data_IF_802080268761
#
_entry.id   IF_802080268761
#
_cell.length_a   1.000
_cell.length_b   1.000
_cell.length_c   1.000
_cell.angle_alpha   90.00
_cell.angle_beta   90.00
_cell.angle_gamma   90.00
#
_symmetry.space_group_name_H-M   'P 1'
#
loop_
_entity.id
_entity.type
_entity.pdbx_description
1 polymer ?
#
# COMPACT_ATOMS: atom_id res chain seq x y z
N UNK A 1 24.38 15.10 45.00
CA UNK A 1 24.54 14.22 43.94
C UNK A 1 24.11 14.58 43.22
N UNK A 2 24.14 14.60 42.07
CA UNK A 2 23.40 14.58 40.42
C UNK A 2 22.72 13.05 40.19
N UNK A 3 21.85 12.42 39.47
CA UNK A 3 21.43 11.99 38.75
C UNK A 3 21.48 12.10 37.69
N UNK A 4 22.52 11.81 36.61
CA UNK A 4 22.42 11.86 35.07
C UNK A 4 21.46 10.60 34.80
N UNK A 5 20.57 11.13 33.84
CA UNK A 5 19.24 10.35 33.31
C UNK A 5 20.00 9.99 31.76
N UNK A 6 20.12 8.90 31.57
CA UNK A 6 20.79 8.13 30.30
C UNK A 6 19.84 8.66 29.79
N UNK A 7 20.27 9.48 27.96
CA UNK A 7 19.33 9.02 26.92
C UNK A 7 19.48 7.94 26.38
N UNK A 8 18.34 7.33 25.55
CA UNK A 8 18.27 6.47 25.43
C UNK A 8 19.45 6.52 23.65
N UNK A 9 20.27 5.34 23.46
CA UNK A 9 20.80 5.91 22.32
C UNK A 9 20.47 5.23 21.16
N UNK A 10 20.15 6.26 20.13
CA UNK A 10 19.90 5.77 19.19
C UNK A 10 20.40 4.77 18.00
N UNK A 11 20.31 3.80 18.40
CA UNK A 11 21.31 3.12 17.22
C UNK A 11 21.54 2.89 15.60
N UNK A 12 22.58 3.14 15.39
CA UNK A 12 22.77 3.70 14.10
C UNK A 12 22.04 2.61 13.00
N UNK A 13 21.32 3.18 12.35
CA UNK A 13 20.76 2.44 10.85
C UNK A 13 21.90 2.04 10.17
N UNK A 14 22.03 0.28 9.96
CA UNK A 14 22.91 -0.04 9.35
C UNK A 14 23.37 0.67 7.92
N UNK A 15 24.37 0.83 8.12
CA UNK A 15 24.91 1.62 7.10
C UNK A 15 24.95 0.89 5.40
N UNK A 16 24.52 -0.40 5.98
CA UNK A 16 24.90 -1.86 4.70
C UNK A 16 23.71 -1.66 3.83
N UNK A 17 22.63 -1.15 4.38
CA UNK A 17 20.95 -0.99 3.76
C UNK A 17 21.16 0.51 2.93
N UNK A 18 21.28 -0.28 1.60
CA UNK A 18 20.80 0.93 0.68
C UNK A 18 19.58 1.76 0.98
N UNK A 19 19.41 2.61 0.06
CA UNK A 19 17.77 3.26 0.33
C UNK A 19 16.73 2.23 -0.23
N UNK A 20 15.75 2.12 0.17
CA UNK A 20 14.50 1.46 -0.26
C UNK A 20 13.67 1.84 -0.81
N UNK A 21 14.26 2.45 -2.39
CA UNK A 21 13.40 3.54 -3.88
C UNK A 21 12.97 2.67 -4.78
N UNK A 22 12.18 2.72 -5.66
CA UNK A 22 11.92 2.80 -6.92
C UNK A 22 10.96 3.70 -7.43
N UNK A 23 11.92 3.23 -8.78
CA UNK A 23 11.21 4.49 -10.02
C UNK A 23 10.99 3.61 -11.18
N UNK A 24 9.99 3.13 -11.55
CA UNK A 24 9.09 2.75 -12.57
C UNK A 24 8.06 3.22 -13.78
N UNK A 25 8.67 3.67 -14.62
CA UNK A 25 7.84 3.93 -16.05
C UNK A 25 7.10 2.85 -16.81
N UNK A 26 5.83 2.71 -17.19
CA UNK A 26 5.61 1.70 -18.14
C UNK A 26 4.25 2.76 -19.29
N UNK A 27 4.45 2.04 -20.27
CA UNK A 27 4.33 3.05 -21.52
C UNK A 27 3.22 1.68 -22.40
N UNK A 28 1.62 1.64 -22.59
CA UNK A 28 1.28 0.44 -23.31
C UNK A 28 0.37 1.73 -24.16
N UNK A 29 0.01 1.13 -25.33
CA UNK A 29 -0.99 1.94 -26.03
C UNK A 29 -2.31 2.48 -25.33
N UNK A 30 -2.50 2.19 -24.30
CA UNK A 30 -3.58 2.77 -23.72
C UNK A 30 -3.48 3.91 -22.17
N UNK A 31 -2.40 3.70 -21.91
CA UNK A 31 -1.43 4.24 -20.45
C UNK A 31 -0.30 4.61 -20.31
N UNK A 32 -0.10 5.43 -19.59
CA UNK A 32 1.48 5.54 -19.41
C UNK A 32 1.55 6.08 -17.82
N UNK A 33 2.56 4.84 -17.32
CA UNK A 33 2.15 5.29 -15.64
C UNK A 33 3.85 5.16 -15.19
N UNK A 34 3.72 6.38 -14.21
CA UNK A 34 5.15 6.15 -13.89
C UNK A 34 5.14 6.65 -12.04
N UNK A 35 5.54 5.78 -11.56
CA UNK A 35 5.66 6.11 -9.66
C UNK A 35 7.10 5.40 -9.04
N UNK A 36 7.47 6.68 -8.35
CA UNK A 36 8.28 6.92 -7.77
C UNK A 36 7.93 6.63 -5.83
N UNK A 37 8.59 5.74 -5.38
CA UNK A 37 8.46 5.49 -3.95
C UNK A 37 9.66 4.89 -3.31
N UNK A 38 9.39 5.91 -2.03
CA UNK A 38 10.29 5.45 -1.34
C UNK A 38 9.84 4.82 -0.03
N UNK A 39 10.16 3.69 0.85
CA UNK A 39 9.60 2.99 1.56
C UNK A 39 10.20 3.78 3.52
N UNK A 40 10.82 4.27 3.28
CA UNK A 40 11.43 5.18 4.23
C UNK A 40 10.88 6.94 4.35
N UNK A 41 10.21 6.94 3.77
CA UNK A 41 9.73 8.52 3.77
C UNK A 41 8.75 9.06 5.13
N UNK A 42 7.92 9.90 4.29
CA UNK A 42 7.13 10.08 5.80
C UNK A 42 5.70 10.30 5.29
N UNK A 43 5.98 10.13 4.21
CA UNK A 43 3.96 10.16 3.47
C UNK A 43 4.02 11.15 2.79
N UNK A 44 4.61 11.69 2.56
CA UNK A 44 4.52 12.80 1.50
C UNK A 44 4.12 12.09 -0.06
N UNK A 45 3.20 12.79 -0.80
CA UNK A 45 2.65 12.77 -1.99
C UNK A 45 2.61 13.63 -3.49
N UNK A 46 2.54 12.98 -4.02
CA UNK A 46 2.02 13.81 -5.54
C UNK A 46 1.47 13.13 -6.53
N UNK A 47 -0.02 12.69 -6.41
CA UNK A 47 -0.76 11.74 -7.33
C UNK A 47 -1.53 12.61 -8.12
N UNK A 48 -1.52 11.75 -9.24
CA UNK A 48 -2.36 11.89 -10.45
C UNK A 48 -2.76 11.44 -11.32
N UNK A 49 -3.96 10.51 -11.76
CA UNK A 49 -3.99 9.07 -12.25
C UNK A 49 -5.28 9.83 -13.36
N UNK A 50 -5.97 11.09 -13.32
CA UNK A 50 -7.17 11.23 -13.77
C UNK A 50 -8.89 10.91 -13.39
N UNK A 51 -8.22 10.15 -12.40
CA UNK A 51 -9.33 9.23 -11.25
C UNK A 51 -9.15 9.90 -10.21
N UNK A 52 -10.05 11.05 -10.07
CA UNK A 52 -9.85 11.76 -8.70
C UNK A 52 -10.12 11.20 -7.08
N UNK A 53 -11.28 10.03 -7.27
CA UNK A 53 -11.61 9.32 -5.63
C UNK A 53 -10.18 8.42 -5.49
N UNK A 54 -9.42 7.73 -6.56
CA UNK A 54 -8.50 7.08 -6.55
C UNK A 54 -7.26 8.06 -5.93
N UNK A 55 -7.30 9.26 -7.04
CA UNK A 55 -6.00 9.86 -6.36
C UNK A 55 -6.14 9.90 -4.81
N UNK A 56 -7.54 10.60 -4.25
CA UNK A 56 -7.52 10.65 -3.06
C UNK A 56 -7.28 9.63 -1.59
N UNK A 57 -7.58 8.10 -2.44
CA UNK A 57 -7.22 6.63 -1.87
C UNK A 57 -5.47 6.64 -1.63
N UNK A 58 -5.06 6.88 -2.92
CA UNK A 58 -3.06 6.86 -3.04
C UNK A 58 -3.14 7.68 -1.96
N UNK A 59 -3.21 8.95 -2.00
CA UNK A 59 -2.96 10.36 -0.86
C UNK A 59 -2.89 9.56 0.24
N UNK A 60 -4.20 8.82 0.84
CA UNK A 60 -4.61 8.25 2.00
C UNK A 60 -3.27 7.02 2.34
N UNK A 61 -3.25 6.08 1.28
CA UNK A 61 -2.26 5.38 1.55
C UNK A 61 -0.77 5.51 1.24
N UNK A 62 -0.59 6.97 1.12
CA UNK A 62 0.54 7.41 1.30
C UNK A 62 0.86 8.13 2.65
N UNK A 63 -0.32 8.79 3.58
CA UNK A 63 0.00 9.31 4.08
C UNK A 63 0.39 8.16 5.71
N UNK A 64 -0.67 7.54 5.70
CA UNK A 64 -1.22 6.03 6.51
C UNK A 64 -0.17 5.43 6.77
N UNK A 65 0.46 4.91 5.28
CA UNK A 65 1.76 4.13 4.99
C UNK A 65 2.97 4.57 5.31
N UNK A 66 3.05 6.26 5.70
CA UNK A 66 4.90 6.59 5.97
C UNK A 66 5.21 6.16 4.62
N UNK A 67 5.04 5.62 3.78
CA UNK A 67 5.64 5.91 2.25
C UNK A 67 5.33 6.58 1.50
N UNK A 68 6.57 7.56 0.82
CA UNK A 68 6.53 8.82 0.01
C UNK A 68 6.32 8.40 -1.21
N UNK A 69 5.05 9.01 -1.85
CA UNK A 69 4.70 8.13 -3.58
C UNK A 69 4.53 9.05 -4.58
N UNK A 70 4.68 9.04 -5.56
CA UNK A 70 4.69 10.24 -6.81
C UNK A 70 4.26 8.83 -7.48
N UNK A 71 2.78 9.55 -7.81
CA UNK A 71 2.34 8.73 -9.14
C UNK A 71 1.82 9.86 -10.33
N UNK A 72 2.19 9.59 -11.15
CA UNK A 72 2.20 10.45 -12.41
C UNK A 72 0.74 8.99 -13.93
N UNK A 73 0.13 9.38 -14.33
CA UNK A 73 -0.58 8.73 -14.67
C UNK A 73 -1.56 9.15 -16.21
N UNK A 74 -1.30 8.97 -17.19
CA UNK A 74 -2.36 9.27 -18.30
C UNK A 74 -3.17 8.20 -18.82
N UNK A 75 -4.56 8.16 -19.43
CA UNK A 75 -4.98 7.40 -20.01
C UNK A 75 -6.28 8.03 -20.44
N UNK A 76 -7.26 7.24 -21.19
CA UNK A 76 -8.43 7.81 -21.27
C UNK A 76 -9.53 7.15 -20.58
N UNK A 77 -9.49 8.10 -19.31
CA UNK A 77 -10.21 7.70 -18.40
C UNK A 77 -11.87 8.27 -18.23
N UNK A 78 -11.80 8.78 -19.13
CA UNK A 78 -13.43 9.15 -19.42
C UNK A 78 -14.00 8.21 -20.06
N UNK A 79 -14.03 7.37 -20.71
CA UNK A 79 -14.08 6.09 -21.90
C UNK A 79 -14.39 5.20 -20.74
N UNK A 80 -13.36 4.69 -19.96
CA UNK A 80 -13.32 3.56 -18.78
C UNK A 80 -11.69 3.74 -18.30
N UNK A 81 -12.09 3.80 -16.56
CA UNK A 81 -11.19 4.34 -15.97
C UNK A 81 -10.59 2.82 -15.79
N UNK A 82 -10.94 1.79 -15.66
CA UNK A 82 -10.04 0.35 -15.35
C UNK A 82 -8.96 0.63 -15.58
N UNK A 83 -8.62 0.46 -16.66
CA UNK A 83 -7.23 0.06 -17.50
C UNK A 83 -6.43 1.50 -17.05
N UNK A 84 -6.58 2.33 -16.63
CA UNK A 84 -5.56 3.33 -15.85
C UNK A 84 -5.34 2.84 -14.14
N UNK A 85 -6.75 2.66 -13.52
CA UNK A 85 -6.55 2.31 -12.43
C UNK A 85 -5.89 1.04 -12.06
N UNK A 86 -6.09 0.05 -13.23
CA UNK A 86 -5.12 -1.24 -12.91
C UNK A 86 -3.94 -0.95 -13.26
N UNK A 87 -3.20 -0.37 -14.37
CA UNK A 87 -2.14 0.08 -14.83
C UNK A 87 -1.03 0.64 -13.64
N UNK A 88 -1.86 1.61 -12.81
CA UNK A 88 -1.17 2.25 -11.79
C UNK A 88 -0.93 1.08 -10.26
N UNK A 89 -2.08 0.20 -10.41
CA UNK A 89 -1.59 -0.76 -9.38
C UNK A 89 -0.44 -1.73 -9.47
N UNK A 90 -0.66 -2.19 -10.92
CA UNK A 90 0.38 -2.59 -11.78
C UNK A 90 1.95 -2.32 -11.30
N UNK A 91 2.39 -0.97 -11.50
CA UNK A 91 3.37 -0.30 -11.95
C UNK A 91 3.81 -0.21 -10.05
N UNK A 92 2.82 0.66 -8.93
CA UNK A 92 2.90 0.51 -7.54
C UNK A 92 3.12 -0.52 -6.87
N UNK A 93 2.93 -2.42 -7.35
CA UNK A 93 2.96 -3.32 -6.79
C UNK A 93 4.33 -3.73 -7.21
N UNK A 94 5.02 -3.37 -8.81
CA UNK A 94 6.34 -3.26 -8.87
C UNK A 94 7.45 -3.06 -8.37
N UNK A 95 7.13 -1.09 -8.01
CA UNK A 95 7.71 -0.76 -7.58
C UNK A 95 8.19 -0.82 -5.80
N UNK A 96 6.86 -0.80 -5.16
CA UNK A 96 7.36 -1.66 -3.75
C UNK A 96 7.82 -2.66 -3.61
N UNK A 97 7.50 -4.13 -4.54
CA UNK A 97 8.61 -5.22 -4.55
C UNK A 97 9.93 -4.60 -5.09
N UNK A 98 10.29 -3.86 -5.87
CA UNK A 98 11.92 -3.34 -6.33
C UNK A 98 12.21 -2.51 -4.58
N UNK A 99 11.67 -1.81 -4.32
CA UNK A 99 12.06 -1.08 -3.02
C UNK A 99 12.46 -1.95 -1.97
N UNK A 100 11.63 -2.51 -1.47
CA UNK A 100 11.87 -4.12 -0.84
C UNK A 100 13.11 -4.90 -0.86
N UNK A 101 13.69 -4.75 -2.20
CA UNK A 101 14.86 -5.94 -2.41
C UNK A 101 14.92 -7.24 -1.85
N UNK A 102 15.70 -7.24 -0.96
CA UNK A 102 16.12 -8.96 -0.67
C UNK A 102 14.97 -8.94 1.02
N UNK A 103 14.49 -7.86 1.25
CA UNK A 103 13.58 -7.66 2.31
C UNK A 103 14.19 -7.79 3.94
N UNK A 104 15.64 -7.56 3.89
CA UNK A 104 16.40 -8.21 4.75
C UNK A 104 15.64 -7.25 5.93
N UNK A 105 16.19 -7.51 7.27
CA UNK A 105 15.95 -6.86 8.36
C UNK A 105 14.27 -6.17 8.49
N UNK A 106 12.93 -6.80 7.89
CA UNK A 106 11.81 -6.31 8.17
C UNK A 106 11.04 -7.46 9.07
N UNK A 107 9.74 -6.38 9.33
CA UNK A 107 9.01 -6.97 10.64
C UNK A 107 8.46 -8.05 9.82
N UNK A 108 8.27 -7.84 8.51
CA UNK A 108 7.50 -8.95 7.56
C UNK A 108 6.08 -8.92 7.76
N UNK A 109 5.44 -9.38 9.19
CA UNK A 109 4.08 -8.90 9.26
C UNK A 109 3.40 -7.72 9.48
N UNK A 110 1.98 -7.75 9.51
CA UNK A 110 1.72 -6.21 9.71
C UNK A 110 0.64 -6.19 9.68
N UNK A 111 -0.97 -5.96 10.31
CA UNK A 111 -1.87 -5.90 10.50
C UNK A 111 -2.40 -4.31 11.28
N UNK A 112 -3.93 -3.85 11.13
CA UNK A 112 -4.38 -2.79 11.61
C UNK A 112 -5.84 -2.84 11.20
N UNK A 113 -6.97 -2.61 12.23
CA UNK A 113 -7.87 -2.26 12.02
C UNK A 113 -8.40 -0.87 12.49
N UNK A 114 -9.36 -0.28 11.51
CA UNK A 114 -9.42 0.77 11.23
C UNK A 114 -10.19 1.48 10.75
N UNK A 115 -11.33 2.15 11.41
CA UNK A 115 -12.74 3.15 11.40
C UNK A 115 -12.59 4.46 10.09
N UNK A 116 -13.76 4.35 9.78
CA UNK A 116 -14.36 5.87 9.33
C UNK A 116 -15.74 5.81 9.47
N UNK A 117 -16.37 6.65 10.05
CA UNK A 117 -17.15 7.10 10.89
C UNK A 117 -18.01 5.42 10.88
N UNK A 118 -18.68 5.20 10.43
CA UNK A 118 -19.22 3.91 10.64
C UNK A 118 -18.74 2.52 10.08
N UNK A 119 -17.75 2.99 8.98
CA UNK A 119 -17.20 2.08 8.51
C UNK A 119 -15.76 1.25 9.44
N UNK A 120 -15.32 0.38 9.51
CA UNK A 120 -14.21 -0.67 10.17
C UNK A 120 -13.92 -1.96 9.35
N UNK A 121 -12.63 -1.66 8.90
CA UNK A 121 -11.71 -2.47 7.95
C UNK A 121 -10.99 -2.81 9.02
N UNK A 122 -10.58 -4.48 8.58
CA UNK A 122 -9.00 -5.53 9.28
C UNK A 122 -8.46 -5.75 8.71
N UNK A 123 -7.26 -5.33 7.92
CA UNK A 123 -5.76 -6.09 7.48
C UNK A 123 -4.86 -6.16 7.42
N UNK A 124 -4.36 -7.52 7.02
CA UNK A 124 -3.29 -8.53 7.49
C UNK A 124 -3.05 -8.47 5.67
N UNK A 125 -1.13 -7.85 6.51
CA UNK A 125 -0.14 -8.41 5.28
C UNK A 125 0.70 -9.38 6.19
N UNK A 126 1.49 -10.25 4.93
CA UNK A 126 2.41 -11.05 5.21
C UNK A 126 3.37 -10.83 3.53
N UNK A 127 4.41 -10.17 3.89
CA UNK A 127 5.83 -9.63 2.53
C UNK A 127 6.60 -11.17 2.45
N UNK A 128 5.78 -12.25 2.10
CA UNK A 128 6.15 -13.77 1.92
C UNK A 128 6.61 -13.67 0.51
N UNK A 129 6.90 -12.61 -0.15
CA UNK A 129 7.23 -12.84 -1.76
C UNK A 129 6.19 -13.65 -2.84
N UNK A 130 5.22 -14.89 -1.90
CA UNK A 130 4.31 -15.13 -2.43
C UNK A 130 2.87 -14.89 -2.70
N UNK A 131 2.42 -14.18 -4.00
CA UNK A 131 0.94 -13.55 -3.56
C UNK A 131 0.14 -14.55 -3.17
N UNK A 132 -1.21 -13.76 -2.42
CA UNK A 132 -2.39 -14.44 -1.96
C UNK A 132 -3.23 -13.38 -1.64
N UNK A 133 -4.58 -12.87 -1.83
CA UNK A 133 -5.62 -12.35 -1.85
C UNK A 133 -6.45 -12.92 -0.98
N UNK A 134 -7.19 -12.59 0.13
CA UNK A 134 -8.56 -12.44 0.60
C UNK A 134 -8.95 -11.17 0.58
N UNK A 135 -10.29 -11.33 0.22
CA UNK A 135 -10.70 -9.85 0.25
C UNK A 135 -12.18 -10.15 0.65
N UNK A 136 -12.88 -9.67 1.89
CA UNK A 136 -14.09 -10.03 2.26
C UNK A 136 -14.66 -9.32 2.66
N UNK A 137 -16.48 -9.10 3.10
CA UNK A 137 -17.19 -8.17 4.05
C UNK A 137 -17.87 -7.02 3.39
N UNK A 138 -17.50 -6.89 1.96
CA UNK A 138 -18.35 -6.01 1.55
C UNK A 138 -19.70 -5.88 1.56
N UNK A 139 -20.70 -4.88 1.46
CA UNK A 139 -21.91 -5.00 1.61
C UNK A 139 -22.32 -5.46 0.28
N UNK A 140 -23.33 -6.17 0.23
CA UNK A 140 -24.08 -6.42 -0.95
C UNK A 140 -24.71 -5.06 -2.00
N UNK A 141 -24.15 -4.98 -2.90
CA UNK A 141 -24.15 -3.51 -3.83
C UNK A 141 -22.96 -2.92 -3.95
N UNK A 142 -21.63 -3.11 -3.08
CA UNK A 142 -21.10 -2.10 -3.08
C UNK A 142 -20.29 -1.98 -3.83
N UNK A 143 -19.75 -3.33 -5.29
CA UNK A 143 -19.20 -3.54 -6.78
C UNK A 143 -19.69 -2.13 -7.38
N UNK A 144 -21.42 -2.05 -7.30
CA UNK A 144 -22.17 -1.39 -8.61
C UNK A 144 -21.75 0.04 -8.56
N UNK A 145 -21.67 0.09 -6.87
CA UNK A 145 -21.80 1.96 -7.17
C UNK A 145 -20.80 2.69 -7.07
N UNK A 146 -20.90 4.07 -7.91
CA UNK A 146 -20.25 4.34 -8.40
C UNK A 146 -19.65 5.62 -7.65
N UNK A 147 -18.69 5.72 -7.63
CA UNK A 147 -18.24 6.79 -6.12
C UNK A 147 -17.29 7.76 -6.55
N UNK A 148 -18.26 9.11 -6.51
CA UNK A 148 -17.18 9.89 -7.43
C UNK A 148 -17.63 9.90 -8.64
N UNK A 149 -16.66 10.55 -9.91
CA UNK A 149 -17.00 10.92 -10.99
C UNK A 149 -16.80 9.52 -11.81
N UNK A 150 -15.79 8.67 -11.49
CA UNK A 150 -15.40 7.29 -12.89
C UNK A 150 -14.28 6.41 -11.75
N UNK A 151 -14.96 6.49 -10.30
CA UNK A 151 -14.69 5.29 -9.96
C UNK A 151 -15.55 4.22 -9.28
N UNK A 152 -15.92 3.14 -9.74
CA UNK A 152 -16.53 2.39 -9.35
C UNK A 152 -16.20 1.16 -8.20
N UNK A 153 -17.02 0.86 -7.68
CA UNK A 153 -16.66 0.20 -6.25
C UNK A 153 -15.85 -1.11 -6.34
N UNK A 154 -16.22 -2.12 -7.20
CA UNK A 154 -15.65 -2.91 -7.72
C UNK A 154 -13.91 -2.72 -7.99
N UNK A 155 -13.17 -1.44 -8.65
CA UNK A 155 -12.31 -1.63 -8.69
C UNK A 155 -11.31 -1.18 -7.51
N UNK A 156 -12.31 -1.16 -6.21
CA UNK A 156 -11.18 -1.34 -4.69
C UNK A 156 -10.53 -2.82 -4.39
N UNK A 157 -11.35 -4.10 -4.74
CA UNK A 157 -10.65 -4.93 -4.95
C UNK A 157 -9.91 -5.67 -6.35
N UNK A 158 -10.20 -5.10 -7.53
CA UNK A 158 -8.83 -5.44 -8.44
C UNK A 158 -7.86 -4.27 -7.86
N UNK A 159 -8.20 -3.14 -7.31
CA UNK A 159 -6.74 -2.57 -7.26
C UNK A 159 -5.99 -3.71 -6.33
N UNK A 160 -6.72 -3.90 -4.70
CA UNK A 160 -6.00 -4.31 -3.76
C UNK A 160 -5.60 -6.13 -4.68
N UNK A 161 -6.18 -7.12 -5.55
CA UNK A 161 -5.71 -7.88 -6.00
C UNK A 161 -4.45 -7.67 -6.73
N UNK A 162 -4.53 -6.82 -7.72
CA UNK A 162 -3.18 -6.10 -8.52
C UNK A 162 -2.02 -6.09 -8.10
N UNK A 163 -2.20 -5.23 -6.79
CA UNK A 163 -0.95 -4.23 -6.11
C UNK A 163 -0.47 -5.89 -5.44
N UNK A 164 -1.47 -6.59 -4.78
CA UNK A 164 -0.77 -7.54 -4.63
C UNK A 164 -0.22 -8.95 -5.17
N UNK A 165 -0.36 -8.71 -6.02
CA UNK A 165 0.16 -9.69 -7.13
C UNK A 165 1.53 -8.81 -7.64
N UNK A 166 1.91 -7.73 -7.68
CA UNK A 166 2.84 -7.47 -8.39
C UNK A 166 4.04 -6.89 -7.25
N UNK A 167 3.26 -6.61 -5.83
CA UNK A 167 4.05 -6.35 -4.92
C UNK A 167 4.86 -7.96 -4.26
N UNK A 168 3.95 -8.83 -4.44
CA UNK A 168 4.24 -10.24 -3.84
C UNK A 168 4.11 -10.63 -2.43
N UNK A 169 2.85 -9.92 -2.11
CA UNK A 169 2.59 -9.84 -0.38
C UNK A 169 1.37 -10.88 -0.09
N UNK A 170 1.35 -11.51 0.94
CA UNK A 170 -0.33 -12.28 1.24
C UNK A 170 -1.36 -11.14 1.41
N UNK A 171 -2.13 -10.59 1.07
CA UNK A 171 -3.26 -9.77 1.73
C UNK A 171 -4.46 -10.26 1.99
N UNK A 172 -4.94 -9.78 3.74
CA UNK A 172 -6.32 -10.09 3.63
C UNK A 172 -6.93 -8.80 3.90
N UNK A 173 -8.08 -8.73 3.16
CA UNK A 173 -8.38 -7.71 3.92
C UNK A 173 -10.19 -7.77 3.91
N UNK A 174 -10.49 -7.30 5.84
CA UNK A 174 -12.11 -7.98 5.98
C UNK A 174 -12.98 -6.31 6.33
N UNK A 175 -13.58 -6.11 5.51
CA UNK A 175 -14.78 -5.49 5.98
C UNK A 175 -15.93 -5.80 6.87
N UNK A 176 -15.57 -5.08 8.33
CA UNK A 176 -15.97 -5.49 9.31
C UNK A 176 -17.55 -4.94 9.69
N UNK A 177 -17.83 -3.59 8.86
CA UNK A 177 -19.19 -3.03 8.95
C UNK A 177 -18.94 -1.97 8.16
N UNK A 178 -20.06 -1.55 7.64
CA UNK A 178 -19.91 0.15 7.00
C UNK A 178 -21.08 0.06 6.04
N UNK A 179 -21.51 0.74 5.85
CA UNK A 179 -22.67 1.09 5.14
C UNK A 179 -22.29 2.62 3.89
N UNK A 180 -21.86 3.84 4.45
CA UNK A 180 -21.54 4.39 3.07
C UNK A 180 -20.02 4.16 2.31
N UNK A 181 -20.53 3.86 0.82
CA UNK A 181 -19.54 3.32 -0.02
C UNK A 181 -18.31 3.74 -0.21
N UNK A 182 -18.44 4.91 0.31
CA UNK A 182 -17.31 5.90 0.56
C UNK A 182 -16.13 5.74 1.80
N UNK A 183 -17.01 5.58 2.72
CA UNK A 183 -16.03 5.23 3.91
C UNK A 183 -15.49 3.83 4.15
N UNK A 184 -16.57 2.97 3.47
CA UNK A 184 -16.08 1.67 3.36
C UNK A 184 -14.47 1.55 2.12
N UNK A 185 -14.83 2.12 1.45
CA UNK A 185 -13.03 2.18 0.65
C UNK A 185 -12.16 2.76 1.14
N UNK A 186 -12.37 4.09 1.43
CA UNK A 186 -11.53 5.06 1.95
C UNK A 186 -10.70 4.30 3.52
N UNK A 187 -11.67 3.20 4.11
CA UNK A 187 -10.99 2.76 5.49
C UNK A 187 -10.30 1.75 5.11
N UNK A 188 -10.52 0.94 3.72
CA UNK A 188 -9.80 -0.23 3.78
C UNK A 188 -8.40 -0.07 2.96
N UNK A 189 -8.52 1.30 2.07
CA UNK A 189 -7.62 1.79 1.99
C UNK A 189 -6.46 2.17 3.43
N UNK A 190 -6.74 2.90 3.88
CA UNK A 190 -5.94 3.41 5.53
C UNK A 190 -5.61 1.56 6.14
N UNK A 191 -6.50 1.22 6.54
CA UNK A 191 -6.45 -0.36 7.05
C UNK A 191 -5.11 -0.78 6.55
N UNK A 192 -5.08 -1.23 4.77
CA UNK A 192 -3.91 -1.62 4.39
C UNK A 192 -2.43 -0.83 4.30
N UNK A 193 -2.92 0.53 4.16
CA UNK A 193 -1.75 1.16 4.71
C UNK A 193 -1.08 1.02 5.82
N UNK A 194 -2.00 0.72 6.91
CA UNK A 194 -1.17 0.73 8.58
C UNK A 194 -0.51 -0.59 8.56
N UNK A 195 -1.09 -1.63 8.19
CA UNK A 195 -0.72 -2.70 7.82
C UNK A 195 0.85 -3.19 6.80
N UNK A 196 0.57 -2.14 5.92
CA UNK A 196 1.89 -2.25 5.12
C UNK A 196 3.04 -1.39 5.55
N UNK A 197 3.02 0.05 6.64
CA UNK A 197 4.01 -0.07 7.46
C UNK A 197 4.43 -0.65 8.51
N UNK A 198 3.10 -1.11 9.26
CA UNK A 198 4.12 -2.35 10.11
C UNK A 198 4.91 -3.38 9.49
N UNK A 199 4.13 -4.19 8.37
CA UNK A 199 5.33 -4.88 7.96
C UNK A 199 6.52 -4.73 7.19
N UNK A 200 6.86 -3.45 6.53
CA UNK A 200 7.97 -3.05 5.76
C UNK A 200 8.81 -2.34 6.93
N UNK A 201 8.31 -1.87 8.19
CA UNK A 201 9.25 -1.52 8.78
C UNK A 201 11.12 -2.29 9.69
N UNK A 202 11.41 -1.83 9.92
CA UNK A 202 13.27 -2.29 10.15
C UNK A 202 13.04 -2.55 11.64
N UNK A 203 12.91 -3.66 11.98
CA UNK A 203 13.38 -4.27 13.38
C UNK A 203 14.91 -4.71 13.63
N UNK A 204 15.38 -3.72 14.46
CA UNK A 204 16.52 -3.91 14.52
C UNK A 204 17.24 -5.29 15.26
N UNK A 205 15.97 -5.81 15.74
CA UNK A 205 16.33 -7.33 16.44
C UNK A 205 16.29 -8.77 15.10
N UNK A 206 15.56 -8.03 14.08
CA UNK A 206 15.84 -9.30 12.77
C UNK A 206 17.11 -9.23 12.39
N UNK A 207 17.96 -10.14 11.92
CA UNK A 207 19.09 -9.90 11.93
C UNK A 207 19.04 -11.27 10.34
N UNK A 208 19.05 -10.25 9.07
CA UNK A 208 18.91 -10.97 7.76
C UNK A 208 17.70 -10.95 7.15
N UNK A 209 17.24 -11.72 6.75
CA UNK A 209 15.97 -12.04 6.26
C UNK A 209 15.26 -12.85 6.94
N UNK A 210 13.89 -12.34 6.85
CA UNK A 210 12.81 -13.08 8.39
C UNK A 210 11.90 -14.15 7.77
N UNK A 211 12.79 -15.18 7.49
CA UNK A 211 12.20 -16.23 6.89
C UNK A 211 13.21 -17.47 7.32
N UNK A 212 12.59 -18.64 8.28
CA UNK A 212 13.22 -19.85 8.56
C UNK A 212 13.85 -21.04 7.16
N UNK A 213 13.46 -20.05 6.31
CA UNK A 213 14.30 -20.57 4.66
C UNK A 213 15.79 -19.95 4.50
N UNK A 214 15.30 -18.72 5.28
CA UNK A 214 16.67 -17.60 4.38
C UNK A 214 16.64 -16.99 3.69
N UNK A 215 15.28 -17.09 2.64
CA UNK A 215 14.81 -16.43 1.62
C UNK A 215 13.05 -16.26 1.49
N UNK A 216 12.74 -14.75 0.95
CA UNK A 216 11.24 -14.79 0.99
C UNK A 216 11.09 -14.44 -1.10
#
# INVERSE_FOLDING_TARGET
QQHEGAHPHAHPSDPSAGPRTAHIRRSTNESTVEVELDLDGSGESQISTGVRFYDHMLVSLAKHSLIDLRIQATGDVDVDAHHTVEDVAIVLGDAFREALGDKRGISRFGDATVPLDEALVHAVVDVAGRPYVVHTGEPEGQAYVMIGHNYVGSLTRHVLQTFAMHAGIALHVRVLSGRDPHHIVEAQFKAVARALRAAVSLDPRVKGIPSAKGSL
#
